data_IF_466423101432
#
_entry.id   IF_466423101432
#
_cell.length_a   1.000
_cell.length_b   1.000
_cell.length_c   1.000
_cell.angle_alpha   90.00
_cell.angle_beta   90.00
_cell.angle_gamma   90.00
#
_symmetry.space_group_name_H-M   'P 1'
#
loop_
_entity.id
_entity.type
_entity.pdbx_description
1 polymer ?
#
# COMPACT_ATOMS: atom_id res chain seq x y z
N UNK A 1 23.77 10.09 -13.29
CA UNK A 1 23.64 11.44 -12.49
C UNK A 1 24.11 12.36 -13.42
N UNK A 2 25.81 11.82 -13.80
CA UNK A 2 27.09 12.94 -15.00
C UNK A 2 25.60 13.12 -16.42
N UNK A 3 25.20 12.56 -16.47
CA UNK A 3 23.82 12.82 -17.81
C UNK A 3 23.06 14.46 -18.09
N UNK A 4 22.25 13.82 -16.35
CA UNK A 4 21.60 14.63 -16.22
C UNK A 4 21.93 16.10 -16.03
N UNK A 5 23.37 15.97 -14.87
CA UNK A 5 24.02 17.67 -14.78
C UNK A 5 24.46 17.98 -16.05
N UNK A 6 24.80 17.32 -17.14
CA UNK A 6 24.99 17.77 -18.50
C UNK A 6 24.19 18.57 -19.10
N UNK A 7 23.25 18.04 -18.89
CA UNK A 7 22.02 18.40 -19.91
C UNK A 7 21.00 19.37 -19.67
N UNK A 8 21.18 20.15 -18.22
CA UNK A 8 21.11 21.46 -17.93
C UNK A 8 18.80 21.47 -17.67
N UNK A 9 19.16 20.57 -16.78
CA UNK A 9 17.17 20.41 -16.35
C UNK A 9 17.42 21.44 -15.34
N UNK A 10 15.88 22.08 -15.10
CA UNK A 10 15.55 23.21 -14.53
C UNK A 10 14.98 22.08 -13.32
N UNK A 11 14.21 20.96 -13.53
CA UNK A 11 13.67 20.20 -12.36
C UNK A 11 13.84 18.71 -12.23
N UNK A 12 13.97 17.95 -11.82
CA UNK A 12 14.37 16.39 -11.23
C UNK A 12 13.33 16.17 -10.38
N UNK A 13 12.67 15.07 -11.04
CA UNK A 13 11.80 14.67 -10.19
C UNK A 13 12.52 12.97 -10.01
N UNK A 14 12.00 12.47 -8.39
CA UNK A 14 12.62 11.10 -8.09
C UNK A 14 11.32 10.88 -7.47
N UNK A 15 10.92 9.57 -7.73
CA UNK A 15 9.44 9.07 -7.45
C UNK A 15 10.48 7.39 -6.56
N UNK A 16 9.14 7.13 -5.85
CA UNK A 16 9.36 5.45 -5.15
C UNK A 16 10.64 5.43 -4.12
N UNK A 17 10.46 5.26 -2.83
CA UNK A 17 11.66 4.82 -2.00
C UNK A 17 12.61 4.15 -2.27
N UNK A 18 13.19 2.89 -3.06
CA UNK A 18 14.25 2.46 -3.43
C UNK A 18 15.20 3.89 -4.20
N UNK A 19 14.41 4.59 -4.51
CA UNK A 19 15.49 5.92 -5.01
C UNK A 19 15.42 6.88 -4.51
N UNK A 20 15.29 6.73 -3.36
CA UNK A 20 15.21 8.18 -2.17
C UNK A 20 16.76 8.38 -1.81
N UNK A 21 17.87 7.34 -2.42
CA UNK A 21 19.40 8.08 -1.51
C UNK A 21 19.58 9.19 -3.06
N UNK A 22 19.25 8.72 -4.29
CA UNK A 22 19.04 9.66 -5.14
C UNK A 22 19.56 11.08 -4.83
N UNK A 23 18.70 11.74 -3.73
CA UNK A 23 18.97 13.18 -3.24
C UNK A 23 19.93 13.15 -2.79
N UNK A 24 20.97 12.60 -2.37
CA UNK A 24 22.41 12.85 -2.40
C UNK A 24 23.43 13.06 -2.94
N UNK A 25 23.09 12.64 -4.27
CA UNK A 25 23.58 13.23 -5.81
C UNK A 25 22.98 13.87 -6.62
N UNK A 26 22.27 14.85 -6.10
CA UNK A 26 21.69 15.57 -7.27
C UNK A 26 21.93 16.85 -7.04
N UNK A 27 22.11 18.34 -8.13
CA UNK A 27 22.69 18.88 -8.20
C UNK A 27 22.19 20.00 -7.40
N UNK A 28 22.84 20.89 -6.85
CA UNK A 28 22.13 21.89 -5.74
C UNK A 28 21.27 23.22 -6.53
N UNK A 29 21.71 23.09 -7.40
CA UNK A 29 21.26 24.18 -8.45
C UNK A 29 20.35 23.80 -9.32
N UNK A 30 19.57 22.56 -9.11
CA UNK A 30 18.37 22.61 -10.06
C UNK A 30 17.15 22.50 -8.68
N UNK A 31 15.67 22.43 -9.40
CA UNK A 31 14.61 22.27 -8.37
C UNK A 31 14.49 20.64 -7.90
N UNK A 32 14.64 20.40 -7.03
CA UNK A 32 14.09 18.82 -6.96
C UNK A 32 12.88 18.36 -5.87
N UNK A 33 12.11 17.18 -6.48
CA UNK A 33 11.52 16.84 -6.41
C UNK A 33 11.40 15.11 -5.88
N UNK A 34 10.93 14.73 -4.63
CA UNK A 34 10.47 13.89 -4.37
C UNK A 34 9.22 13.26 -4.05
N UNK A 35 8.37 12.19 -5.27
CA UNK A 35 7.34 11.99 -4.72
C UNK A 35 7.14 10.43 -4.18
N UNK A 36 6.40 10.38 -2.81
CA UNK A 36 6.43 9.56 -1.68
C UNK A 36 5.15 8.87 -1.67
N UNK A 37 5.04 7.65 -2.33
CA UNK A 37 3.93 6.79 -2.71
C UNK A 37 3.37 6.43 -1.30
N UNK A 38 4.02 6.41 -0.19
CA UNK A 38 4.80 5.57 0.99
C UNK A 38 5.60 5.91 2.18
N UNK A 39 4.69 6.56 3.31
CA UNK A 39 6.15 6.60 4.28
C UNK A 39 6.23 5.18 4.66
N UNK A 40 7.20 4.53 4.68
CA UNK A 40 8.39 3.19 4.25
C UNK A 40 8.23 2.95 6.00
N UNK A 41 8.79 3.79 7.14
CA UNK A 41 8.67 3.50 8.37
C UNK A 41 7.24 3.54 8.90
N UNK A 42 6.70 4.71 8.73
CA UNK A 42 5.19 4.32 9.13
C UNK A 42 3.96 3.12 9.09
N UNK A 43 4.57 2.38 7.33
CA UNK A 43 4.27 1.38 7.25
C UNK A 43 4.98 0.25 8.37
N UNK A 44 6.38 -0.07 8.39
CA UNK A 44 6.99 -0.75 9.05
C UNK A 44 6.87 -0.40 10.75
N UNK A 45 6.28 0.21 11.29
CA UNK A 45 5.44 0.54 12.70
C UNK A 45 4.40 -0.34 12.64
N UNK A 46 3.47 0.14 11.69
CA UNK A 46 1.88 -0.91 11.87
C UNK A 46 2.77 -2.20 11.41
N UNK A 47 3.41 -2.48 10.80
CA UNK A 47 3.45 -3.96 10.66
C UNK A 47 4.62 -4.88 12.00
N UNK A 48 5.24 -3.58 12.88
CA UNK A 48 5.58 -4.09 14.05
C UNK A 48 4.11 -4.55 14.96
N UNK A 49 3.27 -3.67 15.22
CA UNK A 49 2.18 -3.47 15.72
C UNK A 49 1.20 -4.83 16.07
N UNK A 50 1.42 -5.44 14.62
CA UNK A 50 0.37 -7.03 14.31
C UNK A 50 1.82 -8.06 14.73
N UNK A 51 2.97 -7.80 15.11
CA UNK A 51 3.88 -8.70 15.17
C UNK A 51 3.82 -9.46 16.76
N UNK A 52 3.43 -10.87 16.75
CA UNK A 52 3.47 -11.02 18.62
C UNK A 52 4.83 -10.91 19.01
N UNK A 53 6.12 -10.93 18.50
CA UNK A 53 7.07 -10.52 18.83
C UNK A 53 7.97 -10.02 17.96
N UNK A 54 8.60 -8.81 18.75
CA UNK A 54 9.41 -7.93 17.90
C UNK A 54 10.64 -8.02 18.93
N UNK A 55 12.06 -8.29 18.06
CA UNK A 55 13.03 -8.52 18.62
C UNK A 55 13.99 -6.89 18.45
N UNK A 56 14.71 -7.38 19.74
CA UNK A 56 15.57 -5.67 19.20
C UNK A 56 16.19 -5.39 18.39
N UNK A 57 16.96 -6.72 17.66
CA UNK A 57 17.54 -6.50 15.98
C UNK A 57 16.27 -5.58 15.15
N UNK A 58 15.54 -6.21 14.92
CA UNK A 58 14.22 -5.54 14.15
C UNK A 58 13.97 -4.17 14.52
N UNK A 59 13.70 -4.17 15.70
CA UNK A 59 13.52 -2.36 16.05
C UNK A 59 14.91 -1.61 16.01
N UNK A 60 16.03 -1.82 15.88
CA UNK A 60 17.15 -1.14 15.49
C UNK A 60 16.95 -1.01 13.88
N UNK A 61 17.06 -2.04 13.13
CA UNK A 61 16.61 -1.98 12.09
C UNK A 61 15.72 -1.34 11.41
N UNK A 62 14.62 -0.85 12.02
CA UNK A 62 13.63 0.03 11.92
C UNK A 62 13.64 1.31 12.26
N UNK A 63 14.35 0.93 13.63
CA UNK A 63 15.03 2.66 13.64
C UNK A 63 15.76 3.15 12.79
N UNK A 64 16.90 2.71 11.87
CA UNK A 64 17.89 2.84 11.19
C UNK A 64 17.14 3.67 9.88
N UNK A 65 16.21 2.52 9.09
CA UNK A 65 15.13 2.70 8.06
C UNK A 65 14.48 4.12 8.43
N UNK A 66 13.88 4.36 9.68
CA UNK A 66 13.15 6.01 9.51
C UNK A 66 14.29 6.99 9.72
N UNK A 67 15.55 6.60 10.39
CA UNK A 67 16.54 8.04 10.34
C UNK A 67 16.73 8.42 8.73
N UNK A 68 17.27 6.83 8.25
CA UNK A 68 17.72 7.25 6.81
C UNK A 68 16.45 7.98 6.16
N UNK A 69 15.14 7.29 6.16
CA UNK A 69 14.83 7.90 4.96
C UNK A 69 14.04 9.41 5.51
N UNK A 70 14.39 9.79 6.87
CA UNK A 70 14.31 11.17 7.08
C UNK A 70 15.38 12.30 6.34
N UNK A 71 16.24 11.37 6.46
CA UNK A 71 17.79 11.87 6.35
C UNK A 71 17.85 12.15 4.75
N UNK A 72 17.38 11.60 4.10
CA UNK A 72 16.93 11.53 2.57
C UNK A 72 15.80 12.59 1.72
N UNK A 73 14.81 12.01 2.78
CA UNK A 73 13.62 13.33 2.49
C UNK A 73 14.14 15.17 2.43
N UNK A 74 15.55 15.44 3.50
CA UNK A 74 15.65 16.31 3.66
C UNK A 74 16.92 17.14 2.47
N UNK A 75 17.16 16.11 1.66
CA UNK A 75 18.06 16.17 0.30
C UNK A 75 17.09 16.81 -0.62
N UNK A 76 15.46 16.36 -1.01
CA UNK A 76 14.90 17.32 -1.61
C UNK A 76 14.63 18.64 -1.22
N UNK A 77 14.16 19.85 -2.28
CA UNK A 77 13.73 20.97 -2.06
C UNK A 77 12.18 20.75 -2.14
N UNK A 78 11.66 19.84 -2.80
CA UNK A 78 10.10 19.46 -2.41
C UNK A 78 10.15 17.79 -2.16
N UNK A 79 9.36 17.89 -1.15
CA UNK A 79 8.50 16.62 -1.13
C UNK A 79 6.99 16.84 -1.61
N UNK A 80 6.32 15.78 -2.39
CA UNK A 80 5.02 15.26 -3.10
C UNK A 80 4.29 14.01 -1.88
N UNK A 81 3.31 14.09 -1.06
CA UNK A 81 2.76 12.65 -0.58
C UNK A 81 0.96 12.86 -1.14
N UNK A 82 0.91 11.45 -1.37
CA UNK A 82 -0.57 11.05 -1.53
C UNK A 82 -1.79 11.69 -0.87
N UNK A 83 -1.54 11.57 0.49
CA UNK A 83 -2.87 12.30 1.60
C UNK A 83 -1.86 13.59 2.61
N UNK A 84 -3.30 14.02 3.19
CA UNK A 84 -3.18 15.25 4.11
C UNK A 84 -2.53 14.37 5.33
N UNK A 85 -2.96 12.95 5.67
CA UNK A 85 -2.02 12.24 6.97
C UNK A 85 -1.02 12.29 6.82
N UNK A 86 -0.02 12.05 5.87
CA UNK A 86 1.08 11.65 5.75
C UNK A 86 2.11 13.16 5.47
N UNK A 87 1.12 14.10 4.78
CA UNK A 87 1.72 15.37 5.03
C UNK A 87 1.87 16.02 6.17
N UNK A 88 0.99 15.89 7.18
CA UNK A 88 1.25 16.37 8.45
C UNK A 88 2.13 15.50 9.34
N UNK A 89 2.52 14.19 9.05
CA UNK A 89 3.09 13.18 9.56
C UNK A 89 5.02 13.99 9.48
N UNK A 90 4.55 14.59 7.92
CA UNK A 90 6.16 15.08 7.54
C UNK A 90 6.64 15.99 8.27
N UNK A 91 5.61 17.04 8.07
CA UNK A 91 5.69 18.58 9.06
C UNK A 91 5.96 18.42 10.10
N UNK A 92 5.58 17.40 11.20
CA UNK A 92 5.48 17.42 12.42
C UNK A 92 7.35 17.04 12.07
N UNK A 93 8.19 16.08 11.69
CA UNK A 93 9.60 15.73 11.51
C UNK A 93 10.31 17.00 10.78
N UNK A 94 10.04 17.25 9.30
CA UNK A 94 10.77 18.01 8.50
C UNK A 94 11.05 19.20 9.00
N UNK A 95 9.72 19.83 9.94
CA UNK A 95 9.47 20.98 10.31
C UNK A 95 9.54 22.43 9.67
N UNK A 96 9.28 22.14 7.96
CA UNK A 96 9.02 22.80 7.04
C UNK A 96 7.94 22.09 6.23
N UNK A 97 6.78 23.05 6.82
CA UNK A 97 5.31 23.00 5.84
C UNK A 97 5.39 23.31 4.19
N UNK A 98 6.53 23.99 4.05
CA UNK A 98 6.13 24.70 2.51
C UNK A 98 6.98 24.01 1.48
N UNK A 99 7.54 22.74 2.09
CA UNK A 99 8.38 22.04 1.03
C UNK A 99 7.85 20.61 0.95
N UNK A 100 6.12 20.58 1.83
CA UNK A 100 5.73 18.88 2.08
C UNK A 100 4.24 19.65 0.78
N UNK A 101 4.09 18.93 -0.31
CA UNK A 101 2.74 19.12 -0.54
C UNK A 101 2.12 18.15 -0.96
N UNK A 102 0.86 18.13 -1.30
CA UNK A 102 0.06 17.00 -1.22
C UNK A 102 -0.25 16.90 -2.49
N UNK A 103 -0.22 15.63 -3.01
CA UNK A 103 -1.04 15.68 -4.87
C UNK A 103 -1.43 14.04 -4.58
N UNK A 104 -3.39 14.32 -4.71
CA UNK A 104 -3.64 12.49 -4.50
C UNK A 104 -3.17 12.19 -6.01
N UNK A 105 -3.25 10.60 -6.12
CA UNK A 105 -3.18 10.19 -7.23
C UNK A 105 -4.92 9.66 -8.10
N UNK A 106 -4.78 10.22 -9.00
CA UNK A 106 -6.14 10.84 -9.91
C UNK A 106 -6.42 9.18 -10.62
N UNK A 107 -7.33 8.99 -10.72
CA UNK A 107 -7.70 7.52 -10.52
C UNK A 107 -8.58 8.19 -11.65
N UNK A 108 -8.58 7.32 -13.17
CA UNK A 108 -9.65 7.58 -14.20
C UNK A 108 -11.11 6.69 -14.52
N UNK A 109 -12.37 7.76 -14.03
CA UNK A 109 -13.42 7.06 -13.99
C UNK A 109 -13.45 6.79 -15.78
N UNK A 110 -13.87 5.72 -15.97
CA UNK A 110 -14.09 4.99 -16.59
C UNK A 110 -16.09 4.83 -16.86
N UNK A 111 -16.61 5.44 -18.08
CA UNK A 111 -18.24 5.37 -18.28
C UNK A 111 -18.67 3.99 -18.16
N UNK A 112 -17.63 3.18 -17.82
CA UNK A 112 -18.39 1.76 -17.38
C UNK A 112 -19.19 2.00 -15.78
N UNK A 113 -19.29 2.64 -15.33
CA UNK A 113 -20.07 2.70 -14.24
C UNK A 113 -21.53 2.97 -14.11
N UNK A 114 -21.75 3.15 -15.68
CA UNK A 114 -23.34 3.55 -15.35
C UNK A 114 -24.53 2.28 -15.24
N UNK A 115 -23.79 0.74 -15.25
CA UNK A 115 -24.76 -0.39 -14.64
C UNK A 115 -24.87 -0.31 -13.68
N UNK A 116 -25.55 0.00 -13.03
CA UNK A 116 -25.94 -0.29 -11.20
C UNK A 116 -26.01 -1.82 -11.14
N UNK A 117 -24.83 -3.01 -11.36
CA UNK A 117 -25.09 -4.20 -10.98
C UNK A 117 -25.49 -4.53 -9.37
N UNK A 118 -26.49 -4.38 -8.87
CA UNK A 118 -26.94 -4.90 -7.60
C UNK A 118 -25.79 -6.41 -7.75
N UNK A 119 -24.73 -6.04 -6.42
CA UNK A 119 -23.99 -6.81 -5.78
C UNK A 119 -24.73 -8.37 -5.67
N UNK A 120 -24.97 -9.05 -5.85
CA UNK A 120 -25.36 -10.43 -5.19
C UNK A 120 -24.59 -10.40 -4.02
N UNK A 121 -25.07 -10.38 -2.76
CA UNK A 121 -24.47 -10.16 -1.47
C UNK A 121 -23.75 -11.28 -1.01
N UNK A 122 -23.65 -12.67 -1.99
CA UNK A 122 -22.67 -13.78 -1.30
C UNK A 122 -21.35 -13.92 -1.69
N UNK A 123 -21.31 -13.24 -2.81
CA UNK A 123 -19.85 -12.74 -3.38
C UNK A 123 -18.81 -11.71 -2.89
N UNK A 124 -17.79 -11.84 -2.01
CA UNK A 124 -16.82 -11.04 -1.26
C UNK A 124 -15.80 -11.56 -2.30
N UNK A 125 -14.94 -10.07 -2.63
CA UNK A 125 -13.77 -10.36 -3.23
C UNK A 125 -12.79 -9.50 -3.01
N UNK A 126 -11.37 -9.92 -3.02
CA UNK A 126 -10.16 -9.22 -2.38
C UNK A 126 -9.16 -9.47 -3.47
N UNK A 127 -8.86 -8.07 -3.98
CA UNK A 127 -7.67 -8.20 -5.28
C UNK A 127 -6.64 -7.86 -4.75
N UNK A 128 -5.25 -8.92 -4.96
CA UNK A 128 -4.29 -8.60 -4.31
C UNK A 128 -2.58 -9.70 -4.73
N UNK A 129 -2.02 -9.31 -4.80
CA UNK A 129 -0.94 -10.63 -4.35
C UNK A 129 -0.12 -10.79 -3.00
N UNK A 130 0.10 -12.19 -2.58
CA UNK A 130 0.45 -12.89 -1.78
C UNK A 130 1.99 -12.18 -1.30
N UNK A 131 2.70 -11.87 -1.90
CA UNK A 131 3.97 -11.18 -1.74
C UNK A 131 4.07 -10.08 -1.48
N UNK A 132 3.07 -9.48 -0.90
CA UNK A 132 2.45 -7.99 -0.30
C UNK A 132 1.97 -8.58 1.02
N UNK A 133 2.89 -8.50 2.07
CA UNK A 133 2.53 -8.88 3.16
C UNK A 133 0.83 -7.84 4.16
N UNK A 134 1.04 -6.66 3.49
CA UNK A 134 -0.48 -6.31 3.82
C UNK A 134 -1.34 -7.17 3.30
N UNK A 135 -1.13 -7.55 2.25
CA UNK A 135 -2.62 -8.61 1.60
C UNK A 135 -2.73 -9.26 2.24
N UNK A 136 -1.73 -9.90 2.78
CA UNK A 136 -1.31 -11.77 3.33
C UNK A 136 -2.01 -11.47 4.50
N UNK A 137 -1.82 -10.39 5.53
CA UNK A 137 -2.12 -9.61 6.53
C UNK A 137 -3.51 -9.34 6.75
N UNK A 138 -4.35 -8.92 5.40
CA UNK A 138 -5.48 -8.92 5.31
C UNK A 138 -6.51 -9.85 4.95
N UNK A 139 -5.93 -11.02 4.14
CA UNK A 139 -6.71 -12.46 3.98
C UNK A 139 -6.68 -13.10 5.20
N UNK A 140 -5.84 -12.91 5.49
CA UNK A 140 -5.83 -14.07 6.84
C UNK A 140 -6.39 -13.58 7.98
N UNK A 141 -6.47 -12.03 8.07
CA UNK A 141 -7.54 -11.38 9.39
C UNK A 141 -8.90 -11.67 9.07
N UNK A 142 -9.54 -11.40 7.41
CA UNK A 142 -10.59 -11.51 7.49
C UNK A 142 -10.69 -12.89 7.55
N UNK A 143 -10.06 -14.25 7.48
CA UNK A 143 -10.59 -16.04 7.76
C UNK A 143 -10.12 -15.95 9.00
N UNK A 144 -9.83 -15.20 9.96
CA UNK A 144 -9.74 -15.69 11.25
C UNK A 144 -10.82 -14.60 12.17
N UNK A 145 -10.85 -13.72 11.85
CA UNK A 145 -11.57 -12.80 12.69
C UNK A 145 -13.09 -12.33 11.76
N UNK A 146 -13.33 -11.73 10.79
CA UNK A 146 -14.51 -11.50 10.06
C UNK A 146 -15.67 -12.68 9.41
N UNK A 147 -14.67 -13.67 9.09
CA UNK A 147 -15.19 -14.89 8.42
C UNK A 147 -16.03 -15.20 9.54
N UNK A 148 -15.91 -15.71 10.72
CA UNK A 148 -16.49 -16.29 12.03
C UNK A 148 -17.40 -15.60 12.23
N UNK A 149 -17.57 -14.06 12.48
CA UNK A 149 -18.58 -13.19 12.16
C UNK A 149 -19.64 -13.32 11.92
N UNK A 150 -19.40 -12.91 10.64
CA UNK A 150 -21.03 -13.34 9.15
C UNK A 150 -21.25 -14.59 9.15
N UNK A 151 -20.51 -15.72 9.77
CA UNK A 151 -20.88 -17.02 10.07
C UNK A 151 -21.87 -17.46 11.29
N UNK A 152 -21.76 -16.69 12.39
CA UNK A 152 -22.48 -16.13 13.33
C UNK A 152 -23.64 -15.64 13.43
N UNK A 153 -23.69 -14.92 12.26
CA UNK A 153 -24.54 -14.02 11.48
C UNK A 153 -25.81 -14.59 10.55
N UNK A 154 -25.18 -16.18 10.48
CA UNK A 154 -26.14 -16.44 9.37
C UNK A 154 -26.04 -16.28 7.69
N UNK A 155 -24.91 -15.22 7.92
CA UNK A 155 -24.87 -15.34 6.44
C UNK A 155 -24.16 -16.13 5.80
N UNK A 156 -24.12 -16.62 4.26
CA UNK A 156 -23.70 -17.15 3.57
C UNK A 156 -22.96 -15.91 2.41
N UNK A 157 -21.59 -16.62 2.61
CA UNK A 157 -20.77 -15.83 1.69
C UNK A 157 -19.78 -16.76 1.22
N UNK A 158 -19.23 -16.37 -0.31
CA UNK A 158 -17.90 -17.18 -0.71
C UNK A 158 -17.10 -15.65 -0.72
N UNK A 159 -16.00 -16.18 -0.11
CA UNK A 159 -14.00 -14.94 -0.05
C UNK A 159 -13.57 -15.28 -1.01
N UNK A 160 -13.56 -14.80 -2.11
CA UNK A 160 -12.95 -14.86 -3.57
C UNK A 160 -11.55 -14.03 -3.43
N UNK A 161 -10.40 -14.68 -3.28
CA UNK A 161 -8.67 -13.83 -3.50
C UNK A 161 -8.29 -14.08 -4.99
N UNK A 162 -8.45 -12.69 -5.67
CA UNK A 162 -7.94 -12.78 -6.91
C UNK A 162 -6.39 -12.19 -6.43
N UNK A 163 -5.37 -13.30 -7.39
CA UNK A 163 -4.23 -12.81 -8.05
C UNK A 163 -3.29 -14.20 -7.52
N UNK A 164 -1.66 -14.12 -7.27
CA UNK A 164 -1.04 -15.15 -7.06
C UNK A 164 -0.60 -15.60 -5.71
N UNK A 165 -1.80 -16.42 -5.00
CA UNK A 165 -1.59 -17.16 -4.39
C UNK A 165 -1.22 -18.40 -4.09
N UNK A 166 -0.15 -18.87 -3.65
CA UNK A 166 0.50 -20.40 -3.77
C UNK A 166 1.43 -21.48 -2.45
N UNK A 167 1.42 -19.90 -1.30
CA UNK A 167 2.03 -21.07 0.04
C UNK A 167 0.97 -21.94 0.33
N UNK A 168 2.04 -23.06 1.23
CA UNK A 168 1.28 -23.94 1.49
C UNK A 168 0.53 -22.84 2.63
N UNK A 169 0.78 -22.01 3.82
CA UNK A 169 -0.18 -21.65 4.53
C UNK A 169 -1.20 -20.57 3.91
N UNK A 170 -1.54 -20.52 3.35
CA UNK A 170 -2.50 -20.00 2.38
C UNK A 170 -3.47 -21.57 2.21
N UNK A 171 -2.96 -22.41 1.54
CA UNK A 171 -3.57 -23.37 1.50
C UNK A 171 -4.14 -23.93 3.66
N UNK A 172 -3.02 -23.97 4.03
CA UNK A 172 -3.87 -24.40 5.21
C UNK A 172 -5.20 -23.54 6.24
N UNK A 173 -5.40 -21.81 5.49
CA UNK A 173 -6.17 -21.22 5.49
C UNK A 173 -7.38 -21.42 5.34
N UNK A 174 -7.26 -22.24 3.76
CA UNK A 174 -8.34 -22.85 3.09
C UNK A 174 -8.96 -23.99 4.41
N UNK A 175 -8.52 -24.50 5.16
CA UNK A 175 -8.87 -25.56 5.51
C UNK A 175 -9.88 -24.68 7.24
N UNK A 176 -9.33 -23.91 7.92
CA UNK A 176 -9.79 -23.24 8.53
C UNK A 176 -11.17 -21.98 8.42
N UNK A 177 -10.93 -21.37 6.96
CA UNK A 177 -11.67 -20.77 6.22
C UNK A 177 -12.34 -21.61 4.83
N UNK A 178 -13.57 -22.55 4.50
CA UNK A 178 -14.15 -23.24 4.16
C UNK A 178 -14.77 -22.22 2.81
N UNK A 179 -15.08 -20.93 3.40
CA UNK A 179 -15.61 -19.88 2.10
C UNK A 179 -14.30 -19.43 1.59
N UNK A 180 -13.06 -19.51 1.54
CA UNK A 180 -11.88 -19.04 1.01
C UNK A 180 -12.00 -19.64 -0.99
N UNK A 181 -11.97 -19.08 -1.10
CA UNK A 181 -11.68 -19.43 -2.67
C UNK A 181 -10.58 -18.63 -3.45
N UNK A 182 -9.33 -19.24 -3.60
CA UNK A 182 -8.37 -18.98 -4.50
C UNK A 182 -8.31 -18.98 -6.03
N UNK A 183 -8.45 -17.57 -6.42
CA UNK A 183 -8.97 -17.69 -7.83
C UNK A 183 -8.08 -17.59 -8.59
N UNK A 184 -6.63 -16.94 -8.30
CA UNK A 184 -5.44 -16.78 -9.24
C UNK A 184 -5.76 -15.88 -10.20
N UNK A 185 -5.05 -15.62 -11.43
CA UNK A 185 -5.00 -14.85 -12.25
C UNK A 185 -6.09 -14.37 -12.80
N UNK A 186 -6.93 -13.16 -13.33
CA UNK A 186 -8.09 -13.04 -13.83
C UNK A 186 -7.29 -11.98 -15.05
N UNK A 187 -7.97 -12.58 -16.07
CA UNK A 187 -7.58 -11.54 -17.36
C UNK A 187 -8.17 -10.36 -17.15
N UNK A 188 -10.05 -10.05 -17.44
CA UNK A 188 -10.75 -9.56 -17.31
C UNK A 188 -11.35 -9.32 -15.89
N UNK A 189 -10.50 -8.48 -15.29
CA UNK A 189 -10.85 -8.34 -13.62
C UNK A 189 -12.20 -7.16 -13.45
N UNK A 190 -12.33 -6.22 -14.54
CA UNK A 190 -13.80 -5.46 -14.63
C UNK A 190 -15.08 -6.36 -14.44
N UNK A 191 -14.53 -7.14 -15.31
CA UNK A 191 -15.86 -7.91 -15.44
C UNK A 191 -15.92 -9.03 -14.56
N UNK A 192 -15.13 -9.74 -13.68
CA UNK A 192 -14.74 -10.43 -12.82
C UNK A 192 -15.28 -9.70 -11.46
N UNK A 193 -15.15 -8.77 -11.46
CA UNK A 193 -15.87 -7.73 -9.97
C UNK A 193 -17.23 -7.68 -10.06
N UNK A 194 -17.94 -7.69 -11.59
CA UNK A 194 -19.28 -7.58 -11.61
C UNK A 194 -20.07 -8.24 -10.65
N UNK A 195 -21.04 -7.68 -9.75
CA UNK A 195 -21.85 -8.10 -8.91
C UNK A 195 -21.04 -8.90 -7.89
N UNK A 196 -19.64 -8.45 -7.38
CA UNK A 196 -19.53 -9.09 -5.97
C UNK A 196 -19.38 -7.83 -5.36
N UNK A 197 -18.96 -7.83 -3.70
CA UNK A 197 -18.49 -6.74 -2.98
C UNK A 197 -17.00 -6.64 -2.69
N UNK A 198 -16.14 -5.96 -3.35
CA UNK A 198 -15.23 -5.23 -3.40
C UNK A 198 -14.24 -5.02 -2.02
N UNK A 199 -13.81 -6.13 -1.37
CA UNK A 199 -13.12 -5.74 0.13
C UNK A 199 -11.89 -5.61 0.57
N UNK A 200 -11.42 -4.32 0.81
CA UNK A 200 -10.24 -3.92 1.42
C UNK A 200 -9.78 -3.90 2.97
N UNK A 201 -9.28 -4.70 3.73
CA UNK A 201 -9.16 -5.37 4.61
C UNK A 201 -8.03 -5.12 4.86
N UNK A 202 -7.43 -3.78 4.10
CA UNK A 202 -6.19 -3.81 4.54
C UNK A 202 -5.70 -2.70 5.91
N UNK A 203 -4.81 -3.44 6.67
CA UNK A 203 -4.57 -2.59 8.02
C UNK A 203 -3.26 -2.07 8.10
N UNK A 204 -2.29 -2.70 7.51
CA UNK A 204 -0.91 -2.09 7.63
C UNK A 204 -0.77 -1.13 6.29
N UNK A 205 0.08 -0.17 6.60
CA UNK A 205 0.32 1.04 5.17
C UNK A 205 0.01 1.98 5.73
N UNK A 206 0.96 3.13 4.79
CA UNK A 206 0.40 4.43 4.72
C UNK A 206 0.17 4.75 3.13
N UNK A 207 -0.27 6.17 3.13
CA UNK A 207 -0.02 6.73 1.35
C UNK A 207 -1.77 5.75 1.02
N UNK A 208 -2.04 6.33 -0.40
CA UNK A 208 -3.45 5.89 -1.04
C UNK A 208 -3.10 5.01 -1.21
N UNK A 209 -4.23 3.96 -0.80
CA UNK A 209 -4.57 2.66 -0.84
C UNK A 209 -5.29 2.57 -2.40
N UNK A 210 -4.44 2.12 -3.45
CA UNK A 210 -5.37 1.94 -4.81
C UNK A 210 -5.74 0.61 -5.59
N UNK A 211 -6.67 0.39 -4.29
CA UNK A 211 -7.38 -0.88 -4.51
C UNK A 211 -9.31 -1.33 -5.28
#
# INVERSE_FOLDING_TARGET
>A
ISTVSRRGFDIIQVEFYPLISLGYLLPENVQTIFVHHELRYVRNENEMEFLERVTDEERMLYRIGKDFEHSALKTYKHVIVLTEVDRQILIDFIGNKHRIHVSPAVVQMTDACDKQVVPTTSRLTFVGSEGHYPNLDAVVWFCQEIAPCLRNQNFHFTFQVVGPWRSSYVKELQISCPELELVGYVEDLHNFLNGSIVLVPIRIGSGMRMK
#
